data_IF_848566416669
#
_entry.id   IF_848566416669
#
_cell.length_a   1.000
_cell.length_b   1.000
_cell.length_c   1.000
_cell.angle_alpha   90.00
_cell.angle_beta   90.00
_cell.angle_gamma   90.00
#
_symmetry.space_group_name_H-M   'P 1'
#
loop_
_entity.id
_entity.type
_entity.pdbx_description
1 polymer ?
#
# COMPACT_ATOMS: atom_id res chain seq x y z
N UNK A 1 9.83 0.74 -18.72
CA UNK A 1 8.86 1.28 -19.32
C UNK A 1 8.30 0.47 -20.53
N UNK A 2 7.00 -0.12 -20.47
CA UNK A 2 6.43 -0.78 -21.89
C UNK A 2 6.32 -0.06 -23.07
N UNK A 3 6.21 -0.83 -24.15
CA UNK A 3 5.93 0.30 -25.45
C UNK A 3 5.26 1.46 -25.44
N UNK A 4 3.74 1.00 -24.67
CA UNK A 4 2.56 1.55 -24.63
C UNK A 4 2.79 2.37 -23.44
N UNK A 5 3.78 2.78 -22.92
CA UNK A 5 4.46 3.75 -21.69
C UNK A 5 4.12 3.51 -20.03
N UNK A 6 3.32 1.77 -20.12
CA UNK A 6 3.28 1.34 -18.79
C UNK A 6 4.64 1.22 -18.10
N UNK A 7 4.05 1.21 -16.91
CA UNK A 7 5.27 0.47 -15.89
C UNK A 7 5.59 -0.99 -16.32
N UNK A 8 6.75 -1.85 -16.20
CA UNK A 8 6.76 -2.80 -16.65
C UNK A 8 7.52 -3.30 -15.48
N UNK A 9 6.22 -3.81 -14.33
CA UNK A 9 6.06 -4.06 -13.11
C UNK A 9 6.27 -5.34 -12.93
N UNK A 10 6.56 -6.80 -14.03
CA UNK A 10 7.64 -7.70 -14.06
C UNK A 10 8.84 -7.49 -14.05
N UNK A 11 9.30 -6.63 -14.81
CA UNK A 11 10.60 -6.91 -14.26
C UNK A 11 11.09 -5.96 -13.46
N UNK A 12 10.71 -5.33 -12.31
CA UNK A 12 11.08 -4.58 -11.37
C UNK A 12 11.08 -5.62 -10.10
N UNK A 13 12.47 -5.72 -8.95
CA UNK A 13 11.61 -6.01 -7.93
C UNK A 13 10.33 -5.10 -6.70
N UNK A 14 9.42 -5.75 -6.43
CA UNK A 14 8.52 -5.56 -5.48
C UNK A 14 9.22 -4.83 -4.37
N UNK A 15 8.85 -3.65 -3.79
CA UNK A 15 9.26 -2.90 -2.85
C UNK A 15 8.10 -2.46 -1.85
N UNK A 16 8.52 -2.30 -0.77
CA UNK A 16 7.22 -2.32 -0.01
C UNK A 16 7.19 -0.63 0.29
N UNK A 17 6.26 0.33 0.28
CA UNK A 17 5.93 0.99 -0.11
C UNK A 17 6.39 1.68 1.56
N UNK A 18 7.24 3.26 1.64
CA UNK A 18 7.46 3.30 2.74
C UNK A 18 6.11 3.53 3.71
N UNK A 19 5.09 5.05 3.22
CA UNK A 19 4.59 5.44 4.12
C UNK A 19 3.43 4.23 4.00
N UNK A 20 3.25 3.10 3.67
CA UNK A 20 2.70 2.01 4.01
C UNK A 20 3.37 1.01 5.06
N UNK A 21 4.46 1.07 5.35
CA UNK A 21 5.63 0.94 6.54
C UNK A 21 5.06 1.73 7.42
N UNK A 22 5.03 2.76 7.67
CA UNK A 22 4.79 3.88 8.77
C UNK A 22 3.42 3.71 9.08
N UNK A 23 2.41 3.11 8.22
CA UNK A 23 0.90 2.60 8.33
C UNK A 23 0.97 1.41 9.16
N UNK A 24 1.87 0.06 8.59
CA UNK A 24 1.66 -0.63 9.34
C UNK A 24 2.52 -0.73 10.78
N UNK A 25 3.20 0.25 11.43
CA UNK A 25 3.85 0.71 12.31
C UNK A 25 2.99 0.95 12.82
N UNK A 26 2.27 1.98 12.80
CA UNK A 26 0.97 2.42 13.46
C UNK A 26 0.05 1.47 13.98
N UNK A 27 -0.39 0.43 13.11
CA UNK A 27 -1.17 -0.62 13.40
C UNK A 27 -0.77 -1.77 14.53
N UNK A 28 0.90 -1.70 14.12
CA UNK A 28 1.66 -2.35 15.39
C UNK A 28 1.59 -1.74 16.62
N UNK A 29 1.73 -0.59 17.04
CA UNK A 29 1.73 0.53 17.50
C UNK A 29 0.19 0.22 18.80
N UNK A 30 -0.60 0.05 17.33
CA UNK A 30 -2.02 0.57 18.07
C UNK A 30 -2.76 -1.51 18.83
N UNK A 31 -1.88 -2.38 18.25
CA UNK A 31 -1.92 -3.66 18.31
C UNK A 31 -1.14 -3.55 20.02
N UNK A 32 0.27 -3.72 19.99
CA UNK A 32 0.26 -3.63 21.44
C UNK A 32 0.25 -2.92 22.32
N UNK A 33 -0.60 -1.97 22.01
CA UNK A 33 -1.00 -1.08 23.42
C UNK A 33 -2.63 -1.59 23.94
N UNK A 34 -3.28 -1.86 22.70
CA UNK A 34 -4.60 -2.41 22.70
C UNK A 34 -5.33 -3.72 22.31
N UNK A 35 -4.32 -4.49 21.68
CA UNK A 35 -4.46 -5.84 20.91
C UNK A 35 -5.05 -5.90 19.98
N UNK A 36 -5.28 -6.54 19.34
CA UNK A 36 -6.01 -7.03 18.02
C UNK A 36 -5.25 -7.96 17.12
N UNK A 37 -6.12 -7.79 15.59
CA UNK A 37 -5.44 -8.30 14.58
C UNK A 37 -5.31 -7.52 13.75
N UNK A 38 -3.86 -7.66 13.24
CA UNK A 38 -3.47 -6.97 11.75
C UNK A 38 -3.98 -8.09 10.17
N UNK A 39 -4.25 -7.57 9.32
CA UNK A 39 -4.52 -8.19 8.08
C UNK A 39 -3.63 -7.19 7.05
N UNK A 40 -2.98 -7.66 6.52
CA UNK A 40 -2.30 -6.88 5.91
C UNK A 40 -2.49 -7.13 4.01
N UNK A 41 -3.30 -6.34 3.12
CA UNK A 41 -3.69 -6.32 1.64
C UNK A 41 -2.80 -5.87 0.77
N UNK A 42 -2.76 -6.22 -0.30
CA UNK A 42 -2.83 -5.84 -1.02
C UNK A 42 -2.72 -6.20 -2.84
N UNK A 43 -2.72 -5.35 -3.75
CA UNK A 43 -3.27 -6.06 -5.08
C UNK A 43 -2.02 -6.22 -5.79
N UNK A 44 -1.78 -6.87 -6.59
CA UNK A 44 -0.26 -6.76 -7.61
C UNK A 44 -0.15 -8.36 -7.95
N UNK A 45 0.90 -8.37 -9.02
CA UNK A 45 1.43 -9.62 -9.35
C UNK A 45 1.95 -10.57 -8.19
N UNK A 46 2.34 -12.37 -8.37
CA UNK A 46 2.43 -12.78 -7.67
C UNK A 46 3.57 -12.74 -6.98
N UNK A 47 4.75 -11.92 -7.31
CA UNK A 47 5.86 -11.51 -6.64
C UNK A 47 5.31 -10.62 -5.71
N UNK A 48 4.08 -9.51 -5.07
CA UNK A 48 3.86 -9.06 -4.12
C UNK A 48 3.92 -9.47 -2.99
N UNK A 49 3.86 -11.21 -2.96
CA UNK A 49 4.29 -11.46 -1.92
C UNK A 49 5.37 -11.45 -0.84
N UNK A 50 6.89 -11.27 -1.83
CA UNK A 50 7.74 -11.26 -0.85
C UNK A 50 7.10 -9.51 -0.07
N UNK A 51 6.38 -8.30 -0.58
CA UNK A 51 6.04 -7.55 -0.03
C UNK A 51 5.23 -7.73 1.91
N UNK A 52 3.90 -8.91 1.59
CA UNK A 52 3.70 -9.81 2.52
C UNK A 52 3.96 -9.87 3.48
N UNK A 53 5.13 -11.01 2.98
CA UNK A 53 6.21 -11.78 3.62
C UNK A 53 6.48 -10.79 4.66
N UNK A 54 7.57 -9.53 4.12
CA UNK A 54 8.30 -8.63 4.70
C UNK A 54 6.77 -7.55 5.63
N UNK A 55 5.85 -7.81 5.65
CA UNK A 55 4.67 -7.48 6.59
C UNK A 55 4.84 -8.32 7.79
N UNK A 56 4.67 -9.61 7.24
CA UNK A 56 4.54 -10.63 8.61
C UNK A 56 6.01 -10.56 9.21
N UNK A 57 6.74 -10.46 8.46
CA UNK A 57 7.82 -10.29 9.65
C UNK A 57 8.22 -9.34 10.70
N UNK A 58 7.56 -7.98 10.17
CA UNK A 58 7.54 -6.78 11.13
C UNK A 58 6.30 -7.33 12.45
N UNK A 59 5.29 -8.09 12.42
CA UNK A 59 4.04 -8.16 12.99
C UNK A 59 3.20 -8.25 12.46
N UNK A 60 2.86 -7.94 11.15
CA UNK A 60 1.05 -8.45 10.89
C UNK A 60 0.69 -10.04 11.18
N UNK A 61 -0.46 -10.16 11.24
CA UNK A 61 -1.29 -11.91 11.86
C UNK A 61 -1.29 -12.24 10.30
N UNK A 62 -1.93 -11.58 9.60
CA UNK A 62 -2.10 -12.16 8.37
C UNK A 62 -2.23 -11.16 6.79
N UNK A 63 -1.86 -12.18 5.98
CA UNK A 63 -0.99 -11.44 4.86
C UNK A 63 -2.50 -11.54 3.47
N UNK A 64 -2.81 -11.04 3.11
CA UNK A 64 -3.72 -11.66 1.61
C UNK A 64 -3.36 -10.55 0.55
N UNK A 65 -2.76 -11.20 -0.74
CA UNK A 65 -2.47 -11.20 -2.20
C UNK A 65 -3.96 -10.92 -2.73
N UNK A 66 -4.14 -10.06 -3.29
CA UNK A 66 -5.41 -10.06 -4.46
C UNK A 66 -4.43 -10.16 -5.47
N UNK A 67 -4.71 -10.83 -6.57
CA UNK A 67 -3.85 -11.42 -8.27
C UNK A 67 -4.94 -11.40 -8.87
N UNK A 68 -4.82 -10.83 -10.04
CA UNK A 68 -5.71 -11.57 -11.12
C UNK A 68 -5.29 -11.18 -12.50
N UNK A 69 -5.50 -11.39 -13.84
CA UNK A 69 -4.77 -11.20 -14.80
C UNK A 69 -6.02 -9.50 -15.15
N UNK A 70 -7.35 -9.96 -14.75
CA UNK A 70 -8.27 -8.88 -14.95
C UNK A 70 -7.86 -7.95 -14.14
N UNK A 71 -7.34 -7.52 -13.33
CA UNK A 71 -6.74 -6.14 -13.00
C UNK A 71 -5.71 -5.86 -13.29
N UNK A 72 -5.19 -6.37 -14.22
CA UNK A 72 -3.99 -5.47 -14.79
C UNK A 72 -4.29 -4.11 -15.87
N UNK A 73 -3.48 -2.90 -15.36
CA UNK A 73 -3.54 -1.84 -15.75
C UNK A 73 -4.85 -0.74 -15.28
N UNK A 74 -5.33 -1.19 -14.09
CA UNK A 74 -6.24 -0.91 -13.51
C UNK A 74 -5.87 0.86 -12.84
N UNK A 75 -6.22 1.91 -13.32
CA UNK A 75 -6.28 3.00 -12.19
C UNK A 75 -6.42 3.87 -10.85
N UNK A 76 -6.31 4.32 -10.50
CA UNK A 76 -6.56 4.47 -8.61
C UNK A 76 -7.84 4.19 -8.61
N UNK A 77 -9.53 4.66 -9.03
CA UNK A 77 -10.35 4.28 -9.81
C UNK A 77 -11.16 2.85 -9.30
N UNK A 78 -10.50 2.25 -10.31
CA UNK A 78 -10.79 0.77 -10.16
C UNK A 78 -9.84 0.16 -9.16
N UNK A 79 -8.96 0.58 -9.13
CA UNK A 79 -7.73 -0.06 -7.81
C UNK A 79 -8.74 -0.11 -6.45
N UNK A 80 -9.25 0.92 -6.30
CA UNK A 80 -9.83 1.26 -4.79
C UNK A 80 -11.02 0.70 -4.84
N UNK A 81 -11.66 0.43 -6.61
CA UNK A 81 -13.02 -0.27 -6.06
C UNK A 81 -12.49 -1.64 -5.89
N UNK A 82 -12.01 -2.79 -6.71
CA UNK A 82 -11.45 -4.21 -6.23
C UNK A 82 -10.73 -3.96 -4.93
N UNK A 83 -9.95 -3.11 -4.24
CA UNK A 83 -10.00 -3.06 -2.60
C UNK A 83 -11.00 -2.81 -1.48
N UNK A 84 -11.88 -1.96 -2.64
CA UNK A 84 -13.12 -1.77 -1.48
C UNK A 84 -13.59 -3.34 -1.49
N UNK A 85 -13.99 -4.41 -2.71
CA UNK A 85 -14.43 -5.19 -2.35
C UNK A 85 -14.07 -6.43 -1.53
N UNK A 86 -12.73 -6.32 -1.55
CA UNK A 86 -11.52 -7.45 -0.61
C UNK A 86 -11.81 -6.96 0.79
N UNK A 87 -12.00 -5.49 0.85
CA UNK A 87 -12.36 -5.09 2.33
C UNK A 87 -13.91 -5.15 2.80
N UNK A 88 -14.93 -5.47 1.78
CA UNK A 88 -15.79 -6.37 2.54
C UNK A 88 -15.95 -7.41 2.85
N UNK A 89 -14.99 -8.32 2.66
CA UNK A 89 -14.49 -9.45 3.32
C UNK A 89 -14.25 -9.68 4.38
N UNK A 90 -13.56 -8.48 4.81
CA UNK A 90 -12.99 -8.46 6.35
C UNK A 90 -14.06 -8.12 7.49
N UNK A 91 -13.85 -8.26 8.14
CA UNK A 91 -14.50 -7.40 9.58
C UNK A 91 -13.46 -6.42 10.31
N UNK A 92 -13.39 -5.16 10.13
CA UNK A 92 -12.26 -4.59 10.46
C UNK A 92 -12.80 -2.75 11.10
N UNK A 93 -11.68 -2.59 12.24
CA UNK A 93 -12.64 -1.33 13.11
C UNK A 93 -11.69 -0.10 12.35
N UNK A 94 -10.38 -0.37 11.72
CA UNK A 94 -9.75 0.63 11.53
C UNK A 94 -9.21 -0.07 10.29
N UNK A 95 -9.15 0.48 8.76
CA UNK A 95 -8.35 0.74 7.92
C UNK A 95 -7.16 1.93 7.63
N UNK A 96 -6.02 1.18 7.63
CA UNK A 96 -5.07 2.13 7.87
C UNK A 96 -3.95 1.89 5.90
N UNK A 97 -3.35 2.88 5.69
CA UNK A 97 -2.88 3.08 4.37
C UNK A 97 -1.81 4.28 4.60
N UNK A 98 -0.91 4.21 3.61
CA UNK A 98 0.03 5.43 3.27
C UNK A 98 -0.62 6.28 2.92
N UNK A 99 -0.31 7.56 2.85
CA UNK A 99 -0.59 8.69 2.31
C UNK A 99 -0.66 8.65 0.69
N UNK A 100 0.27 8.15 0.00
CA UNK A 100 0.40 7.45 -1.60
C UNK A 100 1.51 6.60 -1.75
N UNK A 101 1.25 6.20 -2.76
CA UNK A 101 2.60 5.22 -3.44
C UNK A 101 3.65 5.77 -4.11
N UNK A 102 4.60 5.23 -4.33
CA UNK A 102 6.26 6.27 -4.71
C UNK A 102 6.04 5.52 -6.37
N UNK A 103 5.15 5.19 -6.86
CA UNK A 103 5.02 4.23 -8.39
C UNK A 103 3.90 5.23 -9.21
N UNK A 104 2.80 5.72 -8.65
CA UNK A 104 1.83 6.55 -9.22
C UNK A 104 1.82 7.55 -8.61
N UNK A 105 2.30 7.84 -7.38
CA UNK A 105 2.31 9.18 -6.80
C UNK A 105 1.20 10.41 -6.64
N UNK A 106 -0.09 9.42 -6.56
CA UNK A 106 -1.66 10.41 -6.63
C UNK A 106 -2.28 10.31 -5.55
N UNK A 107 -1.80 9.79 -4.33
CA UNK A 107 -2.57 10.07 -3.09
C UNK A 107 -3.76 9.48 -3.19
N UNK A 108 -4.66 9.48 -3.89
CA UNK A 108 -5.79 9.26 -4.24
C UNK A 108 -6.69 7.71 -3.94
N UNK A 109 -5.82 6.62 -3.84
CA UNK A 109 -6.41 5.25 -3.59
C UNK A 109 -6.92 5.34 -2.03
N UNK A 110 -6.59 5.94 -1.00
CA UNK A 110 -7.11 5.99 0.10
C UNK A 110 -8.80 6.27 0.17
N UNK A 111 -8.70 7.95 0.00
CA UNK A 111 -10.05 8.45 0.04
C UNK A 111 -10.86 7.76 -0.53
N UNK A 112 -10.89 7.37 -1.81
CA UNK A 112 -11.54 7.00 -3.02
C UNK A 112 -11.67 5.56 -2.33
N UNK A 113 -11.21 4.57 -1.39
CA UNK A 113 -11.70 3.58 -1.06
C UNK A 113 -12.88 4.00 0.56
N UNK A 114 -12.12 5.07 0.93
CA UNK A 114 -12.75 5.61 1.96
C UNK A 114 -14.54 5.60 1.56
N UNK A 115 -14.70 6.51 0.51
CA UNK A 115 -15.45 6.97 -0.16
C UNK A 115 -16.25 5.33 -0.41
N UNK A 116 -15.54 4.61 -1.15
CA UNK A 116 -16.44 3.29 -1.80
C UNK A 116 -17.21 2.63 -0.58
N UNK A 117 -16.75 2.82 0.88
CA UNK A 117 -16.76 1.82 1.73
C UNK A 117 -18.20 2.69 2.96
N UNK A 118 -18.00 3.51 2.40
CA UNK A 118 -18.81 5.00 3.26
C UNK A 118 -18.39 5.19 4.82
N UNK A 119 -16.61 5.22 4.52
CA UNK A 119 -15.78 4.99 5.96
C UNK A 119 -15.72 7.12 6.23
N UNK A 120 -15.71 7.25 7.48
CA UNK A 120 -14.75 8.72 8.08
C UNK A 120 -13.49 8.31 7.55
N UNK A 121 -13.17 9.63 6.68
CA UNK A 121 -11.80 9.60 6.36
C UNK A 121 -10.55 10.32 7.27
N UNK A 122 -9.67 10.15 7.71
CA UNK A 122 -8.71 11.04 8.38
C UNK A 122 -6.70 10.73 7.80
N UNK A 123 -6.57 12.05 6.85
CA UNK A 123 -6.00 12.22 5.69
C UNK A 123 -4.49 12.57 6.58
N UNK A 124 -3.32 12.37 6.17
CA UNK A 124 -2.02 13.05 6.95
C UNK A 124 -1.85 12.46 8.36
N UNK A 125 -2.25 11.39 8.92
CA UNK A 125 -2.00 11.13 10.37
C UNK A 125 -0.85 11.00 10.28
N UNK A 126 -0.14 11.87 12.14
CA UNK A 126 1.42 11.20 12.21
C UNK A 126 0.97 11.01 13.58
N UNK A 127 -0.07 10.84 14.28
CA UNK A 127 0.19 10.66 15.54
C UNK A 127 -1.24 9.63 16.04
N UNK A 128 -1.11 8.80 16.80
CA UNK A 128 -2.39 8.38 17.63
C UNK A 128 -2.15 9.48 18.97
N UNK A 129 -3.54 9.78 19.31
CA UNK A 129 -3.64 10.42 20.74
C UNK A 129 -4.52 9.57 21.66
N UNK A 130 -5.78 9.23 21.09
CA UNK A 130 -6.20 8.17 22.15
C UNK A 130 -7.17 7.47 21.04
N UNK A 131 -7.20 6.07 21.94
CA UNK A 131 -7.96 5.11 21.48
C UNK A 131 -9.42 4.30 22.38
N UNK A 132 -10.15 4.39 22.16
CA UNK A 132 -11.14 3.37 22.79
C UNK A 132 -12.28 2.51 22.10
N UNK A 133 -12.97 1.53 22.32
CA UNK A 133 -13.94 0.98 22.02
C UNK A 133 -15.07 1.46 21.23
N UNK A 134 -14.92 2.76 20.83
CA UNK A 134 -15.92 3.75 19.94
C UNK A 134 -15.33 4.83 19.04
N UNK A 135 -14.30 5.45 19.72
CA UNK A 135 -13.80 6.73 19.23
C UNK A 135 -12.14 6.13 19.29
N UNK A 136 -11.83 7.00 17.81
CA UNK A 136 -10.14 7.21 17.61
C UNK A 136 -9.82 8.76 17.89
N UNK A 137 -9.14 9.41 18.35
CA UNK A 137 -8.57 10.48 18.25
C UNK A 137 -7.00 10.30 18.01
N UNK A 138 -6.81 11.05 16.78
CA UNK A 138 -5.83 11.03 15.91
C UNK A 138 -5.25 12.94 15.80
N UNK A 139 -3.63 12.60 15.55
CA UNK A 139 -3.49 14.32 14.98
C UNK A 139 -2.92 14.17 13.72
N UNK A 140 -3.50 14.94 12.66
CA UNK A 140 -2.72 15.01 11.44
C UNK A 140 -2.43 16.36 11.09
N UNK A 141 -1.08 16.15 9.73
CA UNK A 141 -0.89 17.38 9.45
C UNK A 141 -1.59 18.47 8.44
N UNK A 142 -1.43 19.40 8.11
CA UNK A 142 -2.13 20.45 7.70
C UNK A 142 -1.23 21.33 6.84
N UNK A 143 -0.32 21.00 6.88
CA UNK A 143 1.12 21.66 6.07
C UNK A 143 1.94 22.45 6.78
N UNK A 144 1.24 23.97 7.40
CA UNK A 144 1.72 24.45 8.08
C UNK A 144 1.42 24.53 9.55
N UNK A 145 0.86 23.48 9.92
CA UNK A 145 0.53 23.05 11.54
C UNK A 145 0.13 21.71 11.66
N UNK A 146 -1.11 21.86 13.01
CA UNK A 146 -1.72 20.19 13.05
C UNK A 146 -3.07 20.43 13.42
N UNK A 147 -3.82 19.53 13.50
CA UNK A 147 -5.23 19.41 13.62
C UNK A 147 -5.28 18.23 14.51
N UNK A 148 -6.42 17.95 15.37
CA UNK A 148 -6.38 16.68 16.75
C UNK A 148 -8.11 16.40 15.77
N UNK A 149 -7.98 15.15 15.50
CA UNK A 149 -9.36 15.20 14.88
C UNK A 149 -9.88 13.54 15.84
N UNK A 150 -10.89 13.65 16.23
CA UNK A 150 -11.95 12.34 16.94
C UNK A 150 -12.56 12.20 15.73
N UNK A 151 -13.26 10.85 15.65
CA UNK A 151 -14.00 10.49 15.05
C UNK A 151 -14.31 8.64 15.55
N UNK A 152 -15.63 8.40 14.99
CA UNK A 152 -16.15 7.14 15.26
C UNK A 152 -15.34 6.05 14.53
N UNK A 153 -15.82 4.68 14.72
CA UNK A 153 -14.86 3.71 14.05
C UNK A 153 -16.01 2.94 13.82
N UNK A 154 -16.33 2.08 12.44
CA UNK A 154 -14.72 2.01 11.48
C UNK A 154 -14.27 3.47 10.85
N UNK A 155 -13.02 3.59 10.81
CA UNK A 155 -12.26 4.74 9.93
C UNK A 155 -11.09 4.31 9.29
N UNK A 156 -11.08 5.29 8.07
CA UNK A 156 -10.37 4.49 7.01
C UNK A 156 -9.03 6.07 7.47
N UNK A 157 -7.94 5.75 7.83
CA UNK A 157 -6.83 6.82 7.91
C UNK A 157 -5.83 6.50 6.75
N UNK A 158 -4.99 7.90 6.08
CA UNK A 158 -3.97 7.64 5.44
C UNK A 158 -2.89 8.33 6.12
N UNK A 159 -1.49 7.53 6.60
CA UNK A 159 -0.35 7.56 7.39
C UNK A 159 0.55 8.29 6.47
N UNK A 160 1.51 9.55 6.90
CA UNK A 160 2.38 10.31 6.34
C UNK A 160 3.97 9.48 7.06
N UNK A 161 4.75 9.19 6.30
CA UNK A 161 6.26 9.33 6.75
C UNK A 161 6.83 9.45 8.20
N UNK A 162 6.29 10.84 8.47
CA UNK A 162 6.63 11.11 9.70
C UNK A 162 5.96 11.17 11.19
N UNK A 163 4.81 9.77 10.93
CA UNK A 163 4.16 9.62 11.84
C UNK A 163 4.71 8.42 12.90
N UNK A 164 5.57 7.86 12.40
CA UNK A 164 6.78 7.04 13.21
C UNK A 164 8.00 6.37 12.20
N UNK A 165 8.76 5.71 13.42
CA UNK A 165 9.88 5.06 12.30
C UNK A 165 9.49 3.32 12.23
N UNK A 166 9.69 2.89 11.23
CA UNK A 166 8.82 1.57 11.56
C UNK A 166 10.30 0.67 11.81
N UNK A 167 9.25 -0.29 12.55
CA UNK A 167 9.97 -1.24 13.45
C UNK A 167 10.68 -2.07 12.64
N UNK A 168 12.15 -3.04 12.38
CA UNK A 168 12.87 -3.63 12.10
C UNK A 168 12.38 -5.02 12.15
N UNK A 169 12.55 -6.45 10.95
CA UNK A 169 11.85 -7.03 11.03
C UNK A 169 12.25 -7.81 12.39
N UNK A 170 11.52 -9.00 12.89
CA UNK A 170 11.52 -9.55 14.23
C UNK A 170 12.21 -11.12 13.82
N UNK A 171 13.77 -11.28 14.38
CA UNK A 171 14.19 -12.71 13.70
C UNK A 171 13.59 -13.73 13.48
N UNK A 172 13.12 -14.19 15.18
CA UNK A 172 12.08 -15.45 16.02
C UNK A 172 10.78 -15.07 14.08
N UNK A 173 10.12 -13.88 14.00
CA UNK A 173 9.04 -13.93 12.79
C UNK A 173 9.68 -14.29 11.51
N UNK A 174 10.78 -13.19 11.11
CA UNK A 174 11.57 -13.69 9.86
C UNK A 174 11.70 -15.34 9.51
N UNK A 175 12.38 -15.92 10.82
CA UNK A 175 12.36 -17.43 10.56
C UNK A 175 11.36 -18.56 10.28
N UNK A 176 10.26 -17.65 10.94
CA UNK A 176 9.00 -18.72 10.81
C UNK A 176 8.42 -18.46 9.29
N UNK A 177 8.30 -16.98 8.77
CA UNK A 177 8.03 -16.52 7.84
C UNK A 177 8.10 -16.70 6.31
N UNK A 178 9.78 -16.90 6.65
CA UNK A 178 10.68 -16.94 5.22
C UNK A 178 10.48 -17.80 4.37
N UNK A 179 9.49 -18.98 4.93
CA UNK A 179 8.69 -20.01 3.76
C UNK A 179 7.35 -19.77 3.65
N UNK A 180 6.42 -18.66 3.80
CA UNK A 180 5.14 -18.06 3.46
C UNK A 180 5.47 -18.34 2.18
N UNK A 181 3.91 -19.13 1.76
CA UNK A 181 3.87 -18.55 0.02
C UNK A 181 2.74 -18.35 -0.27
N UNK A 182 2.41 -17.50 -1.46
CA UNK A 182 0.83 -18.01 -1.65
C UNK A 182 0.90 -18.91 -2.77
N UNK A 183 -0.74 -19.06 -2.97
CA UNK A 183 -1.00 -20.19 -4.09
C UNK A 183 0.12 -20.16 -5.38
N UNK A 184 -0.12 -19.00 -5.95
CA UNK A 184 0.72 -19.18 -7.61
C UNK A 184 2.13 -19.19 -7.14
N UNK A 185 2.65 -19.20 -5.93
CA UNK A 185 3.94 -19.12 -6.09
C UNK A 185 4.26 -20.82 -5.32
N UNK A 186 3.12 -21.42 -4.92
CA UNK A 186 3.28 -23.36 -4.64
C UNK A 186 3.00 -23.87 -6.34
N UNK A 187 1.91 -23.38 -6.92
CA UNK A 187 1.77 -23.38 -8.24
C UNK A 187 2.83 -23.73 -8.87
N UNK A 188 3.88 -22.67 -8.91
CA UNK A 188 5.00 -22.43 -9.88
C UNK A 188 6.29 -23.06 -9.27
N UNK A 189 6.15 -23.54 -8.19
CA UNK A 189 6.99 -24.46 -7.26
C UNK A 189 6.75 -26.17 -8.15
N UNK A 190 5.21 -26.29 -8.16
CA UNK A 190 5.05 -28.09 -8.44
C UNK A 190 5.59 -27.76 -9.97
N UNK A 191 5.27 -26.69 -10.77
CA UNK A 191 5.32 -27.05 -12.38
C UNK A 191 7.18 -27.08 -12.64
N UNK A 192 7.78 -26.36 -11.75
CA UNK A 192 9.16 -26.11 -12.03
C UNK A 192 9.58 -27.76 -11.43
N UNK A 193 9.16 -28.62 -10.89
CA UNK A 193 9.72 -29.55 -9.93
C UNK A 193 9.59 -31.14 -11.13
N UNK A 194 8.94 -30.72 -12.24
CA UNK A 194 8.45 -32.11 -13.09
C UNK A 194 8.07 -33.28 -12.66
N UNK A 195 7.27 -32.61 -11.26
CA UNK A 195 6.44 -34.46 -10.47
C UNK A 195 5.14 -34.76 -11.15
N UNK A 196 5.19 -35.45 -11.69
CA UNK A 196 3.66 -36.14 -12.00
C UNK A 196 3.54 -37.02 -11.12
N UNK A 197 2.22 -36.10 -10.37
CA UNK A 197 1.66 -36.61 -9.29
C UNK A 197 0.23 -36.53 -9.53
N UNK A 198 -0.39 -37.88 -9.62
CA UNK A 198 -1.93 -38.58 -9.93
C UNK A 198 -2.63 -38.03 -8.52
N UNK A 199 -2.63 -36.66 -8.14
CA UNK A 199 -4.08 -36.50 -6.93
C UNK A 199 -3.30 -34.83 -6.21
N UNK A 200 -3.88 -34.42 -6.48
CA UNK A 200 -3.70 -32.67 -7.05
C UNK A 200 -2.94 -32.02 -5.52
N UNK A 201 -1.68 -31.59 -6.11
CA UNK A 201 -0.41 -31.80 -5.49
C UNK A 201 -0.59 -30.27 -4.71
N UNK A 202 -1.42 -29.21 -5.33
CA UNK A 202 -1.53 -27.83 -5.02
C UNK A 202 -2.32 -27.75 -3.83
N UNK A 203 -3.61 -28.40 -4.26
CA UNK A 203 -4.62 -28.55 -2.57
C UNK A 203 -3.70 -28.73 -1.26
N UNK A 204 -3.66 -30.30 -1.45
CA UNK A 204 -2.49 -30.20 -0.43
C UNK A 204 -1.39 -29.39 -0.08
N UNK A 205 -0.65 -29.14 -0.66
CA UNK A 205 0.72 -27.94 -0.48
C UNK A 205 0.33 -26.73 0.13
N UNK A 206 -0.91 -26.31 0.00
CA UNK A 206 -1.92 -25.36 0.68
C UNK A 206 -2.31 -25.61 1.63
N UNK A 207 -3.15 -26.81 1.97
CA UNK A 207 -3.19 -26.94 3.17
C UNK A 207 -2.30 -27.04 4.41
N UNK A 208 -1.09 -27.99 3.89
CA UNK A 208 -0.25 -28.23 4.95
C UNK A 208 0.12 -26.60 5.11
N UNK A 209 0.97 -25.56 4.36
CA UNK A 209 0.34 -24.21 4.76
C UNK A 209 -0.28 -23.47 5.29
N UNK A 210 -1.37 -23.81 5.07
CA UNK A 210 -2.40 -23.37 6.16
C UNK A 210 -2.41 -23.60 7.78
N UNK A 211 -2.28 -25.12 7.46
CA UNK A 211 -2.14 -25.50 8.94
C UNK A 211 -0.60 -25.50 9.83
N UNK A 212 0.20 -24.67 8.71
CA UNK A 212 1.13 -23.92 9.99
C UNK A 212 1.05 -22.49 9.71
N UNK A 213 -0.05 -22.21 9.00
CA UNK A 213 0.23 -20.51 9.40
C UNK A 213 0.81 -20.08 8.75
N UNK A 214 1.45 -20.15 6.75
CA UNK A 214 2.49 -19.90 6.17
C UNK A 214 1.77 -19.77 4.75
N UNK A 215 0.14 -20.07 4.95
CA UNK A 215 -0.25 -19.65 3.50
C UNK A 215 -0.68 -17.97 3.70
N UNK A 216 -0.15 -17.53 2.68
CA UNK A 216 -0.66 -16.06 2.01
C UNK A 216 -1.42 -16.22 1.16
N UNK A 217 -2.67 -16.37 2.10
CA UNK A 217 -4.19 -16.03 1.19
C UNK A 217 -3.94 -15.12 -0.13
N UNK A 218 -4.62 -15.60 -1.31
CA UNK A 218 -4.98 -15.52 -2.27
C UNK A 218 -6.33 -15.33 -2.86
N UNK A 219 -6.53 -13.95 -3.28
CA UNK A 219 -7.81 -13.73 -3.43
C UNK A 219 -8.12 -13.23 -5.54
N UNK A 220 -8.96 -13.88 -5.94
CA UNK A 220 -8.80 -13.08 -7.47
C UNK A 220 -10.43 -12.27 -7.58
N UNK A 221 -10.91 -11.75 -8.89
CA UNK A 221 -11.92 -10.98 -8.41
C UNK A 221 -13.34 -11.92 -8.85
N UNK A 222 -13.35 -13.19 -8.83
CA UNK A 222 -14.81 -14.23 -8.48
C UNK A 222 -14.68 -14.43 -6.99
N UNK A 223 -13.45 -14.59 -6.64
CA UNK A 223 -13.90 -15.03 -5.24
C UNK A 223 -14.48 -13.56 -4.61
N UNK A 224 -13.69 -12.36 -4.95
CA UNK A 224 -14.46 -11.19 -4.98
C UNK A 224 -15.80 -10.76 -4.91
N UNK A 225 -16.44 -11.45 -5.97
CA UNK A 225 -17.68 -11.23 -6.77
C UNK A 225 -17.78 -9.98 -7.24
N UNK A 226 -16.74 -9.45 -7.52
CA UNK A 226 -16.25 -7.94 -8.02
C UNK A 226 -16.99 -7.83 -9.35
N UNK A 227 -17.62 -6.73 -9.85
CA UNK A 227 -18.30 -6.30 -11.23
C UNK A 227 -16.93 -6.11 -12.06
N UNK A 228 -16.88 -7.07 -12.62
CA UNK A 228 -15.98 -6.81 -13.72
C UNK A 228 -16.04 -5.55 -15.19
N UNK A 229 -16.79 -4.84 -14.72
CA UNK A 229 -17.20 -3.39 -15.38
C UNK A 229 -16.49 -2.34 -15.19
N UNK A 230 -15.66 -2.71 -13.69
CA UNK A 230 -15.37 -1.78 -12.88
C UNK A 230 -13.70 -1.99 -12.94
N UNK A 231 -13.25 -3.07 -13.35
CA UNK A 231 -11.79 -3.90 -13.05
C UNK A 231 -10.86 -3.69 -14.63
N UNK A 232 -9.83 -3.25 -13.94
CA UNK A 232 -9.00 -3.06 -15.10
C UNK A 232 -8.44 -2.25 -16.20
N UNK A 233 -7.75 -2.10 -16.96
CA UNK A 233 -7.65 -0.98 -18.14
C UNK A 233 -9.36 -0.29 -18.75
N UNK A 234 -10.57 -0.99 -18.19
CA UNK A 234 -11.19 -0.82 -19.39
C UNK A 234 -12.44 -0.19 -18.37
N UNK A 235 -12.37 -0.40 -17.26
CA UNK A 235 -12.76 -0.62 -15.63
C UNK A 235 -13.35 1.05 -14.82
N UNK A 236 -12.96 1.43 -15.42
CA UNK A 236 -12.53 3.70 -14.82
C UNK A 236 -12.63 4.21 -16.31
N UNK A 237 -14.08 5.48 -15.92
CA UNK A 237 -13.52 6.55 -16.91
C UNK A 237 -12.76 7.20 -17.21
N UNK A 238 -12.18 7.19 -15.80
CA UNK A 238 -10.28 7.75 -15.85
C UNK A 238 -9.45 6.83 -16.77
N UNK A 239 -8.26 7.29 -17.60
CA UNK A 239 -7.20 6.11 -17.66
C UNK A 239 -5.53 7.04 -17.38
N UNK A 240 -4.81 5.98 -17.43
CA UNK A 240 -3.35 6.69 -17.07
C UNK A 240 -3.00 6.73 -18.64
N UNK A 241 -3.06 8.02 -18.92
CA UNK A 241 -3.10 8.10 -20.34
C UNK A 241 -1.35 7.73 -20.81
N UNK A 242 -0.11 8.22 -20.13
CA UNK A 242 0.70 8.20 -19.91
C UNK A 242 1.75 8.49 -18.87
N UNK A 243 2.88 8.05 -18.58
CA UNK A 243 3.72 7.99 -17.39
C UNK A 243 5.08 8.62 -17.91
N UNK A 244 5.63 9.65 -17.30
CA UNK A 244 6.92 10.46 -17.86
C UNK A 244 7.69 10.59 -16.75
N UNK A 245 9.20 9.72 -16.66
CA UNK A 245 10.25 9.79 -15.85
C UNK A 245 10.41 11.25 -16.33
N UNK A 246 10.52 12.24 -15.62
CA UNK A 246 10.63 13.73 -15.10
C UNK A 246 12.20 13.45 -14.26
N UNK A 247 13.06 13.40 -15.08
CA UNK A 247 14.90 13.75 -14.99
C UNK A 247 14.73 14.88 -14.35
N UNK A 248 15.34 15.21 -13.20
CA UNK A 248 15.85 16.86 -12.82
C UNK A 248 17.01 16.97 -13.06
N UNK A 249 17.32 17.44 -14.18
CA UNK A 249 18.51 17.46 -14.44
C UNK A 249 18.96 19.19 -14.26
N UNK A 250 20.02 19.11 -13.25
CA UNK A 250 20.58 20.39 -12.91
C UNK A 250 20.89 21.39 -13.85
N UNK A 251 20.16 22.49 -14.05
CA UNK A 251 20.76 23.41 -15.55
C UNK A 251 21.35 24.33 -14.99
N UNK A 252 22.71 23.73 -14.61
CA UNK A 252 23.59 24.67 -13.78
C UNK A 252 23.73 25.23 -12.57
N UNK A 253 24.58 25.73 -12.16
CA UNK A 253 24.74 26.57 -10.81
C UNK A 253 24.65 28.34 -10.95
N UNK A 254 23.84 29.09 -10.75
CA UNK A 254 23.78 30.50 -10.93
C UNK A 254 24.47 31.01 -9.20
N UNK A 255 26.17 31.56 -9.71
CA UNK A 255 26.97 32.55 -8.95
C UNK A 255 26.32 33.94 -8.53
N UNK A 256 25.95 33.99 -7.17
CA UNK A 256 24.69 35.20 -6.74
C UNK A 256 26.27 35.89 -6.00
N UNK A 257 26.06 37.15 -6.17
CA UNK A 257 26.61 38.47 -5.33
C UNK A 257 26.03 38.17 -4.15
N UNK A 258 27.09 38.38 -3.02
CA UNK A 258 26.83 38.50 -1.72
C UNK A 258 26.12 40.60 -1.39
N UNK A 259 24.96 40.42 -1.94
CA UNK A 259 24.25 42.04 -1.69
C UNK A 259 22.95 41.50 -1.55
N UNK A 260 22.33 42.38 -0.63
CA UNK A 260 20.98 42.00 -0.10
C UNK A 260 20.02 42.05 -1.34
N UNK A 261 20.08 43.33 -2.56
CA UNK A 261 20.01 43.06 -4.14
C UNK A 261 19.59 41.82 -5.01
N UNK A 262 21.17 41.58 -5.18
CA UNK A 262 21.56 40.20 -5.54
C UNK A 262 20.35 39.07 -4.96
N UNK A 263 20.56 38.64 -3.60
CA UNK A 263 19.47 37.40 -2.96
C UNK A 263 18.40 37.99 -2.40
N UNK A 264 17.88 39.06 -2.65
CA UNK A 264 15.88 39.87 -2.60
C UNK A 264 15.86 39.42 -4.50
N UNK A 265 16.36 39.18 -5.37
CA UNK A 265 16.49 39.37 -6.71
C UNK A 265 16.43 37.86 -6.72
N UNK A 266 17.13 36.84 -6.65
CA UNK A 266 17.43 35.19 -6.46
C UNK A 266 16.08 34.61 -5.83
N UNK A 267 15.46 35.28 -4.26
CA UNK A 267 14.08 35.27 -4.04
C UNK A 267 13.14 35.30 -4.29
N UNK A 268 12.43 36.59 -4.96
CA UNK A 268 11.80 36.97 -5.69
C UNK A 268 11.74 35.90 -7.23
N UNK A 269 12.64 35.36 -7.88
CA UNK A 269 12.83 34.01 -8.85
C UNK A 269 12.35 33.26 -8.70
N UNK A 270 12.66 32.97 -7.35
CA UNK A 270 12.35 31.33 -6.55
C UNK A 270 10.97 31.07 -6.55
N UNK A 271 10.46 32.63 -6.08
CA UNK A 271 9.21 32.66 -5.82
C UNK A 271 7.88 32.65 -7.09
N UNK A 272 8.65 33.17 -8.19
CA UNK A 272 8.29 33.44 -8.96
C UNK A 272 7.74 32.32 -9.74
N UNK A 273 8.95 31.29 -10.26
CA UNK A 273 8.70 30.00 -10.96
C UNK A 273 8.05 29.11 -9.21
N UNK A 274 7.35 28.88 -8.61
CA UNK A 274 6.71 28.12 -7.60
C UNK A 274 8.15 27.45 -6.77
N UNK A 275 9.01 27.40 -6.88
CA UNK A 275 10.26 26.61 -6.12
C UNK A 275 10.01 27.14 -4.71
N UNK A 276 9.89 28.13 -3.84
CA UNK A 276 9.85 28.35 -2.74
C UNK A 276 8.27 29.29 -2.70
N UNK A 277 7.74 29.09 -1.37
CA UNK A 277 6.32 29.68 -1.08
C UNK A 277 5.31 28.80 -0.67
#
# INVERSE_FOLDING_TARGET
>A
MNADGTVNRGALPAVFNPEDLNALELALQITDSFGGHITVLTMGLPAASEVLREALYRGADEAVLITDRRCAASDTLATSYILSCALKKLDYDIVLCGRQAIDGDTAQVGPQLAEKLGLTQITYVDKLVELNNRHITVRRNIGNGWQQIKSKLPVLMTVIDQANEPRVPAAKRLMKYKNARSMAEVQQALTESDRDCDNDPLDKSCSELEQKGLLIKQWDLDYLKADLTWCGRDGSPTKVHRIQSVVLEAKGSKQIEPTESAVAEMIHGLIAEHTIG
#
